data_IF_796592831610
#
_entry.id   IF_796592831610
#
_cell.length_a   1.000
_cell.length_b   1.000
_cell.length_c   1.000
_cell.angle_alpha   90.00
_cell.angle_beta   90.00
_cell.angle_gamma   90.00
#
_symmetry.space_group_name_H-M   'P 1'
#
loop_
_entity.id
_entity.type
_entity.pdbx_description
1 polymer ?
#
# COMPACT_ATOMS: atom_id res chain seq x y z
N UNK A 1 -15.23 3.32 20.69
CA UNK A 1 -14.35 2.43 21.75
C UNK A 1 -12.81 3.04 21.45
N UNK A 2 -12.60 3.04 22.60
CA UNK A 2 -11.18 3.86 23.10
C UNK A 2 -9.94 2.76 22.61
N UNK A 3 -9.10 2.94 21.97
CA UNK A 3 -7.84 1.84 21.81
C UNK A 3 -6.32 2.36 22.16
N UNK A 4 -6.02 1.74 23.17
CA UNK A 4 -4.22 1.91 23.52
C UNK A 4 -3.47 1.00 23.06
N UNK A 5 -2.45 1.64 22.36
CA UNK A 5 -1.40 1.16 21.57
C UNK A 5 -0.25 0.88 22.54
N UNK A 6 0.39 -0.17 22.76
CA UNK A 6 1.87 -0.11 23.29
C UNK A 6 2.71 0.02 22.26
N UNK A 7 3.76 0.61 21.90
CA UNK A 7 4.22 1.60 21.73
C UNK A 7 5.47 1.15 22.04
N UNK A 8 6.43 0.83 20.67
CA UNK A 8 8.31 0.90 21.11
C UNK A 8 8.40 2.37 20.94
N UNK A 9 9.88 2.81 21.81
CA UNK A 9 10.26 3.96 21.59
C UNK A 9 10.18 4.78 20.19
N UNK A 10 10.54 3.67 19.17
CA UNK A 10 11.07 4.06 17.83
C UNK A 10 9.32 4.23 17.15
N UNK A 11 8.62 3.70 17.80
CA UNK A 11 7.30 3.60 16.64
C UNK A 11 6.98 5.08 16.96
N UNK A 12 6.63 5.11 18.32
CA UNK A 12 6.18 6.78 19.23
C UNK A 12 6.90 7.91 18.06
N UNK A 13 8.21 7.65 18.19
CA UNK A 13 9.10 8.85 16.86
C UNK A 13 8.40 8.86 15.84
N UNK A 14 8.45 7.76 15.26
CA UNK A 14 7.72 7.75 13.81
C UNK A 14 5.79 8.24 13.68
N UNK A 15 5.27 7.95 14.74
CA UNK A 15 3.72 8.37 15.03
C UNK A 15 3.99 10.03 15.07
N UNK A 16 4.98 10.48 15.96
CA UNK A 16 5.29 12.11 16.39
C UNK A 16 5.14 12.36 15.53
N UNK A 17 6.14 12.32 13.90
CA UNK A 17 6.42 12.63 13.13
C UNK A 17 5.63 12.71 12.08
N UNK A 18 5.01 11.44 11.90
CA UNK A 18 3.60 11.34 10.99
C UNK A 18 2.68 12.61 11.08
N UNK A 19 2.39 12.57 12.69
CA UNK A 19 1.08 13.84 12.80
C UNK A 19 1.56 14.82 12.47
N UNK A 20 3.00 15.25 12.94
CA UNK A 20 3.53 16.40 12.45
C UNK A 20 3.26 17.17 11.13
N UNK A 21 3.51 16.10 10.13
CA UNK A 21 3.65 16.18 9.06
C UNK A 21 2.48 16.35 8.35
N UNK A 22 1.45 15.67 9.09
CA UNK A 22 -0.17 15.33 8.56
C UNK A 22 -1.28 16.55 9.30
N UNK A 23 -0.16 17.38 10.10
CA UNK A 23 -0.62 18.73 11.20
C UNK A 23 -1.88 17.97 11.78
N UNK A 24 -1.74 16.52 12.26
CA UNK A 24 -2.69 15.88 12.76
C UNK A 24 -2.76 15.39 14.63
N UNK A 25 -3.15 14.35 15.58
CA UNK A 25 -3.01 14.41 16.46
C UNK A 25 -2.47 12.78 16.37
N UNK A 26 -1.40 12.13 17.16
CA UNK A 26 -0.76 10.73 17.43
C UNK A 26 -2.04 10.03 17.28
N UNK A 27 -3.12 9.71 17.72
CA UNK A 27 -3.96 8.96 17.61
C UNK A 27 -5.01 8.81 16.24
N UNK A 28 -4.77 10.08 15.54
CA UNK A 28 -5.84 10.51 14.12
C UNK A 28 -4.35 9.87 13.50
N UNK A 29 -3.10 10.40 13.28
CA UNK A 29 -2.33 10.01 12.37
C UNK A 29 -2.22 8.16 12.29
N UNK A 30 -1.81 8.08 13.55
CA UNK A 30 -2.91 6.10 13.31
C UNK A 30 -3.71 5.77 12.63
N UNK A 31 -4.52 5.94 12.81
CA UNK A 31 -5.86 5.96 12.19
C UNK A 31 -5.66 5.92 10.90
N UNK A 32 -5.25 6.89 10.13
CA UNK A 32 -4.89 7.15 9.17
C UNK A 32 -3.83 6.25 8.56
N UNK A 33 -2.77 6.36 8.60
CA UNK A 33 -1.70 4.97 8.20
C UNK A 33 -2.06 4.08 8.62
N UNK A 34 -2.99 3.24 9.30
CA UNK A 34 -3.77 2.15 9.11
C UNK A 34 -4.65 1.85 7.52
N UNK A 35 -5.78 2.89 8.09
CA UNK A 35 -6.41 2.87 6.87
C UNK A 35 -5.94 3.12 5.14
N UNK A 36 -4.40 4.08 5.14
CA UNK A 36 -3.91 3.98 4.10
C UNK A 36 -2.81 2.78 3.81
N UNK A 37 -2.19 1.90 4.83
CA UNK A 37 -1.84 0.27 4.32
C UNK A 37 -3.21 -0.41 4.14
N UNK A 38 -4.05 -0.15 4.77
CA UNK A 38 -4.99 -1.49 4.46
C UNK A 38 -5.39 -1.14 2.71
N UNK A 39 -5.61 0.02 2.42
CA UNK A 39 -5.90 0.30 1.05
C UNK A 39 -4.95 0.16 -0.06
N UNK A 40 -3.97 0.47 0.22
CA UNK A 40 -2.25 -0.31 -0.80
C UNK A 40 -2.56 -1.50 -0.72
N UNK A 41 -2.50 -2.61 0.52
CA UNK A 41 -2.49 -3.82 0.81
C UNK A 41 -3.72 -4.30 -0.36
N UNK A 42 -4.56 -3.97 -0.45
CA UNK A 42 -6.18 -4.56 -1.46
C UNK A 42 -5.74 -4.18 -2.73
N UNK A 43 -4.96 -2.85 -3.14
CA UNK A 43 -5.12 -2.37 -4.38
C UNK A 43 -3.80 -3.06 -5.16
N UNK A 44 -2.64 -3.47 -4.33
CA UNK A 44 -1.59 -4.46 -4.79
C UNK A 44 -2.10 -5.45 -4.92
N UNK A 45 -3.05 -6.01 -4.47
CA UNK A 45 -3.50 -7.70 -5.25
C UNK A 45 -4.43 -7.47 -5.46
N UNK A 46 -5.10 -6.40 -6.16
CA UNK A 46 -5.83 -6.18 -7.66
C UNK A 46 -4.72 -6.52 -8.62
N UNK A 47 -3.45 -5.79 -8.21
CA UNK A 47 -2.97 -5.34 -9.28
C UNK A 47 -2.06 -6.76 -9.85
N UNK A 48 -1.68 -7.36 -8.77
CA UNK A 48 -1.09 -8.69 -8.63
C UNK A 48 -2.14 -9.71 -9.48
N UNK A 49 -3.39 -9.51 -9.21
CA UNK A 49 -4.22 -10.20 -9.61
C UNK A 49 -4.33 -10.57 -11.35
N UNK A 50 -4.92 -8.86 -11.61
CA UNK A 50 -4.54 -8.85 -13.10
C UNK A 50 -3.49 -8.74 -14.20
N UNK A 51 -1.88 -8.95 -13.33
CA UNK A 51 -0.92 -8.72 -13.45
C UNK A 51 -0.91 -10.36 -14.28
N UNK A 52 -0.92 -11.66 -13.16
CA UNK A 52 -1.23 -12.95 -13.52
C UNK A 52 -2.04 -13.11 -14.51
N UNK A 53 -3.42 -12.73 -14.23
CA UNK A 53 -4.12 -13.19 -15.42
C UNK A 53 -3.83 -12.22 -17.03
N UNK A 54 -2.80 -11.40 -17.14
CA UNK A 54 -3.53 -10.38 -18.88
C UNK A 54 -1.69 -10.73 -18.93
N UNK A 55 -0.53 -10.43 -18.13
CA UNK A 55 0.93 -10.14 -18.43
C UNK A 55 1.36 -11.49 -19.23
N UNK A 56 0.74 -12.28 -18.92
CA UNK A 56 1.31 -13.62 -20.06
C UNK A 56 0.86 -13.78 -21.57
N UNK A 57 -0.55 -13.63 -21.16
CA UNK A 57 -1.46 -13.36 -22.46
C UNK A 57 -0.88 -12.42 -23.76
N UNK A 58 -0.52 -10.89 -22.70
CA UNK A 58 -0.03 -9.84 -23.77
C UNK A 58 1.66 -10.15 -23.94
N UNK A 59 2.16 -10.67 -23.35
CA UNK A 59 3.84 -10.97 -23.71
C UNK A 59 3.69 -12.29 -24.82
N UNK A 60 2.53 -12.70 -25.07
CA UNK A 60 2.37 -13.83 -26.06
C UNK A 60 2.51 -13.35 -27.51
N UNK A 61 1.18 -12.27 -27.49
CA UNK A 61 1.07 -11.42 -28.41
C UNK A 61 1.44 -10.28 -28.94
N UNK A 62 2.42 -9.88 -28.33
CA UNK A 62 3.80 -8.73 -28.64
C UNK A 62 4.87 -9.77 -28.83
N UNK A 63 5.44 -11.11 -28.45
CA UNK A 63 6.14 -12.05 -29.34
C UNK A 63 5.64 -12.15 -31.02
N UNK A 64 4.58 -12.27 -31.06
CA UNK A 64 3.93 -12.91 -32.41
C UNK A 64 3.89 -11.58 -33.33
N UNK A 65 3.68 -10.92 -32.44
CA UNK A 65 3.87 -9.15 -33.68
C UNK A 65 5.32 -8.96 -34.05
N UNK A 66 6.26 -9.41 -32.90
CA UNK A 66 7.79 -9.37 -33.19
C UNK A 66 8.09 -10.32 -34.34
N UNK A 67 8.05 -11.73 -34.20
CA UNK A 67 8.10 -12.51 -34.95
C UNK A 67 7.81 -12.66 -36.64
N UNK A 68 6.59 -12.06 -36.61
CA UNK A 68 6.12 -12.05 -38.00
C UNK A 68 6.40 -11.16 -39.06
N UNK A 69 7.18 -10.20 -38.16
CA UNK A 69 8.10 -8.94 -39.68
C UNK A 69 9.72 -9.62 -39.81
#
# INVERSE_FOLDING_TARGET
MAMTLRLTPEQDRALTLLAAVEGTSKQEAARNAIVAAAARTVADEEIRALARTHVEAYAATLYRLRSGR
#
